data_IF_634309434976
#
_entry.id   IF_634309434976
#
_cell.length_a   1.000
_cell.length_b   1.000
_cell.length_c   1.000
_cell.angle_alpha   90.00
_cell.angle_beta   90.00
_cell.angle_gamma   90.00
#
_symmetry.space_group_name_H-M   'P 1'
#
loop_
_entity.id
_entity.type
_entity.pdbx_description
1 polymer ?
#
# COMPACT_ATOMS: atom_id res chain seq x y z
N UNK A 1 25.85 13.69 5.10
CA UNK A 1 26.51 13.30 3.35
C UNK A 1 27.90 12.75 3.71
N UNK A 2 28.75 14.28 3.57
CA UNK A 2 30.46 13.92 3.61
C UNK A 2 30.63 13.74 4.67
N UNK A 3 30.47 13.93 5.86
CA UNK A 3 31.31 13.55 7.29
C UNK A 3 30.91 11.82 7.04
N UNK A 4 30.07 10.93 6.72
CA UNK A 4 29.94 9.79 6.98
C UNK A 4 30.73 9.19 5.95
N UNK A 5 30.39 9.64 4.36
CA UNK A 5 31.51 9.18 3.44
C UNK A 5 33.57 9.69 3.62
N UNK A 6 33.25 10.72 4.50
CA UNK A 6 34.97 11.03 5.36
C UNK A 6 34.94 10.32 6.21
N UNK A 7 34.37 9.39 6.57
CA UNK A 7 34.47 7.78 7.83
C UNK A 7 34.62 8.93 9.06
N UNK A 8 33.44 9.64 9.59
CA UNK A 8 33.50 10.44 10.73
C UNK A 8 32.38 10.45 11.37
N UNK A 9 31.67 9.22 11.76
CA UNK A 9 30.45 9.27 12.14
C UNK A 9 29.60 9.85 13.00
N UNK A 10 30.52 9.91 14.30
CA UNK A 10 30.33 11.20 15.27
C UNK A 10 30.14 12.34 15.21
N UNK A 11 30.92 13.45 14.05
CA UNK A 11 30.39 14.35 13.58
C UNK A 11 29.48 14.41 12.63
N UNK A 12 28.91 13.43 12.15
CA UNK A 12 27.84 13.10 11.04
C UNK A 12 26.69 13.35 12.23
N UNK A 13 26.46 12.22 13.02
CA UNK A 13 25.61 12.40 13.79
C UNK A 13 25.34 13.80 14.94
N UNK A 14 26.76 14.16 14.98
CA UNK A 14 26.44 15.33 15.93
C UNK A 14 25.53 16.62 15.25
N UNK A 15 26.43 16.32 13.85
CA UNK A 15 25.60 17.79 12.58
C UNK A 15 23.78 17.48 12.49
N UNK A 16 23.78 15.92 12.35
CA UNK A 16 22.45 15.62 12.22
C UNK A 16 21.29 15.81 13.52
N UNK A 17 21.77 16.08 14.52
CA UNK A 17 20.80 16.06 15.79
C UNK A 17 21.01 17.58 16.05
N UNK A 18 22.41 18.35 15.85
CA UNK A 18 21.94 19.65 15.66
C UNK A 18 20.68 20.27 14.86
N UNK A 19 20.64 19.71 13.66
CA UNK A 19 19.34 19.89 12.41
C UNK A 19 17.89 19.60 13.35
N UNK A 20 18.35 18.01 13.75
CA UNK A 20 16.63 17.50 14.69
C UNK A 20 16.04 18.59 15.41
N UNK A 21 16.77 19.22 16.29
CA UNK A 21 17.42 19.89 17.47
C UNK A 21 15.98 21.23 17.40
N UNK A 22 14.99 21.45 17.69
CA UNK A 22 13.90 21.72 18.00
C UNK A 22 13.06 21.59 16.80
N UNK A 23 12.69 20.99 16.12
CA UNK A 23 12.09 20.49 15.06
C UNK A 23 10.67 19.71 15.48
N UNK A 24 9.59 20.10 14.48
CA UNK A 24 8.67 19.09 15.09
C UNK A 24 8.88 17.61 14.52
N UNK A 25 8.48 16.59 15.32
CA UNK A 25 8.72 14.98 15.51
C UNK A 25 8.83 14.43 13.63
N UNK A 26 7.64 14.75 13.21
CA UNK A 26 7.74 14.10 11.70
C UNK A 26 8.86 14.70 11.02
N UNK A 27 9.58 16.30 11.57
CA UNK A 27 10.62 16.32 10.64
C UNK A 27 11.72 15.90 11.00
N UNK A 28 12.36 15.56 12.19
CA UNK A 28 12.88 14.79 12.88
C UNK A 28 13.21 13.33 11.90
N UNK A 29 11.89 13.21 11.42
CA UNK A 29 12.16 11.25 11.25
C UNK A 29 12.25 11.55 9.55
N UNK A 30 12.10 12.62 8.74
CA UNK A 30 12.04 13.29 7.69
C UNK A 30 13.79 13.13 7.22
N UNK A 31 14.58 14.30 8.73
CA UNK A 31 15.66 13.92 8.57
C UNK A 31 16.60 12.81 8.54
N UNK A 32 16.12 11.91 9.58
CA UNK A 32 16.53 10.62 9.95
C UNK A 32 16.02 9.67 8.26
N UNK A 33 15.09 10.05 7.60
CA UNK A 33 14.93 9.25 6.36
C UNK A 33 16.05 9.50 5.46
N UNK A 34 15.91 10.93 5.60
CA UNK A 34 16.92 11.66 4.06
C UNK A 34 18.49 11.16 4.39
N UNK A 35 18.42 11.13 5.55
CA UNK A 35 20.32 10.71 6.06
C UNK A 35 20.75 9.40 6.06
N UNK A 36 19.78 8.29 6.64
CA UNK A 36 19.59 7.19 6.48
C UNK A 36 19.57 6.56 5.34
N UNK A 37 18.87 6.95 4.30
CA UNK A 37 19.15 6.73 2.76
C UNK A 37 20.14 6.85 2.12
N UNK A 38 20.46 7.98 1.98
CA UNK A 38 21.62 8.50 1.37
C UNK A 38 22.96 8.54 1.68
N UNK A 39 23.21 7.65 2.90
CA UNK A 39 24.38 7.36 3.76
C UNK A 39 24.67 6.28 4.35
N UNK A 40 24.07 5.40 3.93
CA UNK A 40 23.49 3.74 4.17
C UNK A 40 24.75 3.22 4.51
N UNK A 41 26.14 3.51 3.64
CA UNK A 41 27.04 2.45 3.47
C UNK A 41 27.95 3.02 4.74
N UNK A 42 27.79 4.49 4.57
CA UNK A 42 28.99 5.14 5.88
C UNK A 42 28.45 5.22 6.76
N UNK A 43 26.91 4.66 7.36
CA UNK A 43 26.07 4.50 8.38
C UNK A 43 26.76 2.81 9.30
N UNK A 44 26.71 1.83 7.96
CA UNK A 44 26.69 0.27 8.27
C UNK A 44 28.63 0.48 8.47
N UNK A 45 29.66 0.84 8.45
CA UNK A 45 31.07 0.96 8.17
C UNK A 45 30.93 1.73 9.28
N UNK A 46 30.18 2.71 9.83
CA UNK A 46 30.52 3.34 11.26
C UNK A 46 29.80 2.74 12.76
N UNK A 47 28.87 1.91 12.18
CA UNK A 47 28.37 1.08 13.50
C UNK A 47 28.91 -0.62 13.88
N UNK A 48 29.66 -0.74 12.72
CA UNK A 48 30.43 -2.05 12.92
C UNK A 48 31.91 -1.69 13.88
N UNK A 49 31.52 -0.34 14.16
CA UNK A 49 33.24 0.05 15.35
C UNK A 49 32.61 0.35 16.70
N UNK A 50 33.14 0.34 17.72
CA UNK A 50 33.13 1.23 19.31
C UNK A 50 32.84 2.72 18.85
N UNK A 51 31.85 2.42 19.46
CA UNK A 51 31.48 3.86 19.52
C UNK A 51 31.04 4.61 20.66
N UNK A 52 30.58 5.83 20.76
CA UNK A 52 30.06 6.24 22.22
C UNK A 52 28.52 6.09 21.97
N UNK A 53 27.87 5.36 23.19
CA UNK A 53 26.68 5.05 23.56
C UNK A 53 25.00 5.84 22.76
N UNK A 54 25.81 7.28 22.50
CA UNK A 54 24.83 7.94 22.11
C UNK A 54 24.56 8.31 20.31
N UNK A 55 25.99 7.83 20.12
CA UNK A 55 26.40 7.96 18.45
C UNK A 55 26.09 6.48 18.29
N UNK A 56 26.04 5.33 18.83
CA UNK A 56 25.64 4.11 18.62
C UNK A 56 24.11 3.99 18.30
N UNK A 57 23.75 4.35 19.49
CA UNK A 57 21.64 4.65 19.14
C UNK A 57 22.02 5.67 17.74
N UNK A 58 22.18 6.42 17.60
CA UNK A 58 21.62 6.92 16.49
C UNK A 58 22.28 6.71 14.82
N UNK A 59 23.06 5.72 15.35
CA UNK A 59 23.55 4.80 14.03
C UNK A 59 22.34 3.75 13.51
N UNK A 60 21.60 3.06 14.89
CA UNK A 60 20.94 2.13 15.10
C UNK A 60 19.72 2.84 14.20
N UNK A 61 19.62 3.82 14.79
CA UNK A 61 18.27 4.10 14.51
C UNK A 61 17.96 4.58 13.28
N UNK A 62 19.44 5.06 12.50
CA UNK A 62 19.18 5.31 10.87
C UNK A 62 19.26 4.24 10.15
N UNK A 63 20.03 3.17 10.33
CA UNK A 63 19.79 2.15 10.17
C UNK A 63 18.33 1.36 9.66
N UNK A 64 18.02 1.26 10.93
CA UNK A 64 16.28 0.95 10.92
C UNK A 64 15.60 1.43 9.38
N UNK A 65 15.97 2.85 9.29
CA UNK A 65 14.89 2.96 8.09
C UNK A 65 14.41 2.49 6.88
N UNK A 66 14.89 1.91 6.51
CA UNK A 66 15.08 0.83 5.65
C UNK A 66 13.91 -0.76 5.93
N UNK A 67 13.97 -1.08 6.95
CA UNK A 67 13.16 -1.80 7.34
C UNK A 67 11.84 -1.71 8.78
N UNK A 68 11.75 -0.38 9.15
CA UNK A 68 10.74 -0.07 10.19
C UNK A 68 9.94 0.40 9.00
N UNK A 69 8.77 0.44 9.37
CA UNK A 69 7.65 0.90 8.66
C UNK A 69 7.60 2.62 9.36
N UNK A 70 7.45 3.46 8.36
CA UNK A 70 7.40 4.69 8.81
C UNK A 70 5.99 5.23 9.48
N UNK A 71 6.13 6.14 10.43
CA UNK A 71 4.81 6.12 11.59
C UNK A 71 4.47 6.98 10.22
N UNK A 72 2.63 7.06 10.70
CA UNK A 72 1.69 7.84 10.30
C UNK A 72 1.84 9.14 10.51
N UNK A 73 1.81 10.14 9.47
CA UNK A 73 1.99 11.46 10.31
C UNK A 73 0.33 11.61 10.77
N UNK A 74 0.07 12.16 11.71
CA UNK A 74 -1.52 12.81 11.77
C UNK A 74 -1.64 14.24 11.38
N UNK A 75 -2.70 14.53 11.08
CA UNK A 75 -3.46 15.25 9.79
C UNK A 75 -2.85 16.71 10.90
N UNK A 76 -3.10 17.19 12.41
CA UNK A 76 -2.54 18.42 13.29
C UNK A 76 -0.90 18.39 12.86
N UNK A 77 -0.35 17.31 12.74
CA UNK A 77 1.07 17.51 12.71
C UNK A 77 1.47 18.29 11.09
N UNK A 78 1.07 17.68 10.06
CA UNK A 78 1.04 17.80 8.84
C UNK A 78 0.44 19.45 8.65
N UNK A 79 -0.63 19.68 8.87
CA UNK A 79 -1.13 20.95 8.94
C UNK A 79 -0.50 22.48 9.54
N UNK A 80 0.56 22.27 10.55
CA UNK A 80 0.80 22.97 11.54
C UNK A 80 2.67 23.04 10.17
N UNK A 81 2.87 22.54 8.78
CA UNK A 81 4.04 22.67 7.95
C UNK A 81 3.84 23.37 7.03
N UNK A 82 4.89 24.04 6.77
CA UNK A 82 4.62 24.71 4.72
C UNK A 82 4.71 23.70 4.30
N UNK A 83 4.46 23.73 2.84
CA UNK A 83 4.25 22.82 1.24
C UNK A 83 5.75 22.16 1.08
N UNK A 84 6.66 22.92 1.32
CA UNK A 84 7.88 22.58 1.07
C UNK A 84 8.34 21.38 2.51
N UNK A 85 7.79 21.92 3.61
CA UNK A 85 8.11 20.65 4.60
C UNK A 85 7.32 19.52 4.52
N UNK A 86 6.12 20.12 3.99
CA UNK A 86 4.83 18.40 3.95
C UNK A 86 5.56 17.92 3.03
N UNK A 87 6.08 18.38 2.05
CA UNK A 87 7.25 17.74 0.49
C UNK A 87 8.28 16.73 1.16
N UNK A 88 9.30 17.36 1.64
CA UNK A 88 10.41 16.59 2.14
C UNK A 88 9.84 15.55 3.18
N UNK A 89 8.52 15.60 3.92
CA UNK A 89 8.35 14.62 4.80
C UNK A 89 7.85 13.34 4.36
N UNK A 90 6.63 13.64 3.04
CA UNK A 90 6.26 12.65 2.28
C UNK A 90 7.51 11.74 1.19
N UNK A 91 8.40 12.82 0.16
CA UNK A 91 9.36 12.50 -0.23
C UNK A 91 10.43 11.33 0.52
N UNK A 92 10.64 11.59 1.68
CA UNK A 92 11.59 10.86 2.45
C UNK A 92 10.86 9.46 2.77
N UNK A 93 9.77 9.47 2.84
CA UNK A 93 9.20 8.06 2.81
C UNK A 93 9.02 7.48 1.35
N UNK A 94 8.61 8.50 0.36
CA UNK A 94 8.39 7.85 -1.09
C UNK A 94 10.21 7.17 -1.59
N UNK A 95 11.06 7.99 -0.92
CA UNK A 95 12.49 7.65 -1.46
C UNK A 95 12.97 6.26 -0.33
N UNK A 96 12.30 6.39 0.53
CA UNK A 96 12.88 5.16 1.43
C UNK A 96 12.13 4.13 1.37
N UNK A 97 11.04 3.65 0.47
CA UNK A 97 9.85 3.01 0.11
C UNK A 97 10.13 2.42 -1.34
N UNK A 98 10.29 3.57 -2.00
CA UNK A 98 10.40 3.44 -3.75
C UNK A 98 11.11 3.21 -4.21
N UNK A 99 11.67 3.13 -5.57
CA UNK A 99 12.23 2.40 -6.47
C UNK A 99 13.12 3.55 -7.16
N UNK A 100 13.87 3.23 -7.90
CA UNK A 100 14.76 4.59 -8.71
C UNK A 100 14.19 5.11 -9.65
N UNK A 101 13.08 4.62 -10.07
CA UNK A 101 11.78 5.38 -11.24
C UNK A 101 11.11 6.61 -10.02
N UNK A 102 10.72 5.85 -9.35
CA UNK A 102 10.05 6.94 -8.06
C UNK A 102 10.69 8.24 -7.98
N UNK A 103 12.34 7.45 -7.17
CA UNK A 103 13.35 8.74 -7.01
C UNK A 103 13.61 9.64 -8.19
N UNK A 104 13.86 9.13 -9.49
CA UNK A 104 13.81 10.16 -10.47
C UNK A 104 12.76 11.09 -10.67
N UNK A 105 11.16 10.69 -10.74
CA UNK A 105 10.50 11.07 -10.72
C UNK A 105 10.37 12.49 -9.53
N UNK A 106 10.54 11.91 -8.54
CA UNK A 106 11.04 13.41 -7.20
C UNK A 106 12.12 14.40 -8.12
N UNK A 107 13.16 14.17 -8.83
CA UNK A 107 13.93 14.73 -9.17
C UNK A 107 13.42 15.56 -10.41
N UNK A 108 12.62 15.00 -11.31
CA UNK A 108 12.47 15.78 -12.56
C UNK A 108 10.92 17.01 -12.08
N UNK A 109 11.29 17.87 -12.37
CA UNK A 109 10.23 19.27 -12.06
C UNK A 109 9.47 18.62 -13.02
N UNK A 110 7.71 19.01 -12.24
CA UNK A 110 6.85 18.58 -13.35
C UNK A 110 6.18 17.18 -13.10
N UNK A 111 6.95 16.31 -12.55
CA UNK A 111 6.62 14.86 -12.72
C UNK A 111 5.99 14.61 -10.82
N UNK A 112 4.96 14.15 -11.30
CA UNK A 112 3.83 13.73 -9.82
C UNK A 112 4.48 12.50 -9.43
N UNK A 113 4.82 12.26 -8.03
CA UNK A 113 4.61 10.86 -7.94
C UNK A 113 3.24 10.31 -6.71
N UNK A 114 2.87 9.26 -6.33
CA UNK A 114 1.86 9.20 -5.68
C UNK A 114 2.37 8.43 -4.74
N UNK A 115 2.15 8.24 -3.33
CA UNK A 115 2.40 8.18 -2.09
C UNK A 115 1.42 7.59 -1.34
N UNK A 116 1.19 6.15 -1.03
CA UNK A 116 0.00 5.70 0.00
C UNK A 116 0.44 5.18 1.46
N UNK A 117 0.18 5.42 1.73
CA UNK A 117 0.35 5.37 3.23
C UNK A 117 -1.26 4.28 3.85
N UNK A 118 -0.56 3.33 4.33
CA UNK A 118 -1.73 2.39 4.75
C UNK A 118 -1.16 2.38 6.48
N UNK A 119 -2.58 2.01 6.76
CA UNK A 119 -2.65 1.50 8.24
C UNK A 119 -3.41 0.06 7.47
N UNK A 120 -2.45 -0.64 8.11
CA UNK A 120 -3.13 -1.74 8.41
C UNK A 120 -3.92 -2.11 9.11
N UNK A 121 -5.25 -2.55 8.76
CA UNK A 121 -6.66 -3.20 9.60
C UNK A 121 -7.28 -4.62 8.95
N UNK A 122 -8.07 -5.04 9.49
CA UNK A 122 -8.67 -6.25 9.37
C UNK A 122 -9.79 -6.03 8.41
N UNK A 123 -10.03 -6.58 7.11
CA UNK A 123 -11.21 -6.35 6.69
C UNK A 123 -12.60 -6.81 6.85
N UNK A 124 -12.59 -6.87 8.08
CA UNK A 124 -13.55 -7.30 9.33
C UNK A 124 -14.06 -6.27 10.23
N UNK A 125 -13.49 -4.80 9.86
CA UNK A 125 -13.29 -3.61 10.73
C UNK A 125 -14.19 -2.94 10.46
N UNK A 126 -14.69 -2.67 9.27
CA UNK A 126 -16.09 -2.43 8.69
C UNK A 126 -16.95 -3.29 8.69
N UNK A 127 -17.28 -3.93 9.61
CA UNK A 127 -18.03 -4.94 9.91
C UNK A 127 -18.78 -4.84 11.27
N UNK A 128 -18.56 -3.67 11.91
CA UNK A 128 -18.69 -3.88 13.61
C UNK A 128 -19.87 -3.35 13.59
N UNK A 129 -20.78 -4.07 14.79
CA UNK A 129 -22.12 -4.62 14.10
C UNK A 129 -23.67 -3.05 14.87
N UNK A 130 -24.24 -2.92 14.67
CA UNK A 130 -25.17 -2.33 15.51
C UNK A 130 -26.00 -2.82 16.25
N UNK A 131 -25.46 -4.10 16.93
CA UNK A 131 -25.58 -4.31 18.37
C UNK A 131 -24.34 -3.96 19.41
N UNK A 132 -23.35 -3.44 18.98
CA UNK A 132 -21.90 -2.21 19.82
C UNK A 132 -22.53 -1.24 19.88
N UNK A 133 -23.67 -0.41 19.65
CA UNK A 133 -23.10 0.89 18.99
C UNK A 133 -22.35 1.93 20.20
N UNK A 134 -22.03 1.55 21.13
CA UNK A 134 -21.23 2.71 22.04
C UNK A 134 -19.63 3.06 21.45
N UNK A 135 -19.28 1.80 21.13
CA UNK A 135 -17.82 1.93 20.36
C UNK A 135 -17.38 2.25 18.61
N UNK A 136 -18.66 3.14 17.89
CA UNK A 136 -18.57 3.36 17.18
C UNK A 136 -17.41 4.50 16.69
N UNK A 137 -16.11 4.30 16.57
CA UNK A 137 -14.93 5.26 16.07
C UNK A 137 -15.22 5.45 14.49
N UNK A 138 -15.07 6.95 14.04
CA UNK A 138 -14.63 7.28 13.09
C UNK A 138 -13.79 6.16 12.13
N UNK A 139 -14.04 5.83 10.85
CA UNK A 139 -13.00 4.94 10.19
C UNK A 139 -12.06 6.08 10.22
N UNK A 140 -11.92 7.56 9.59
CA UNK A 140 -11.31 8.22 9.49
C UNK A 140 -11.33 9.32 11.07
N UNK A 141 -10.25 9.09 11.97
CA UNK A 141 -10.05 10.12 13.32
C UNK A 141 -9.99 11.47 13.14
N UNK A 142 -10.30 12.25 12.31
CA UNK A 142 -10.18 13.10 11.85
C UNK A 142 -11.85 13.86 11.61
N UNK A 143 -12.43 12.71 11.49
CA UNK A 143 -14.33 12.94 11.08
C UNK A 143 -14.89 12.72 12.37
N UNK A 144 -15.84 12.99 12.40
CA UNK A 144 -17.34 12.71 13.71
C UNK A 144 -18.15 11.27 13.23
N UNK A 145 -17.78 11.20 11.47
CA UNK A 145 -18.51 10.19 11.14
C UNK A 145 -17.73 8.92 10.98
N UNK A 146 -18.70 7.48 11.37
CA UNK A 146 -18.06 6.06 10.78
C UNK A 146 -18.95 6.19 9.62
N UNK A 147 -18.14 6.07 7.95
CA UNK A 147 -18.82 5.95 7.33
C UNK A 147 -18.30 4.44 6.75
N UNK A 148 -18.06 3.46 7.69
CA UNK A 148 -17.71 2.19 7.53
C UNK A 148 -18.63 1.32 8.30
N UNK A 149 -19.79 0.74 7.27
CA UNK A 149 -21.19 0.31 7.63
C UNK A 149 -20.98 -0.89 6.82
N UNK A 150 -21.12 -2.09 7.84
CA UNK A 150 -22.10 -3.10 6.72
C UNK A 150 -20.83 -4.36 5.65
N UNK A 151 -19.14 -3.24 6.00
CA UNK A 151 -18.63 -4.34 5.67
C UNK A 151 -17.83 -3.20 4.13
N UNK A 152 -18.34 -2.26 4.44
CA UNK A 152 -18.32 -0.76 3.17
C UNK A 152 -16.85 -0.64 2.92
N UNK A 153 -16.04 -0.82 3.93
CA UNK A 153 -15.02 -0.37 3.83
C UNK A 153 -14.16 0.62 4.79
N UNK A 154 -13.18 0.74 4.95
CA UNK A 154 -12.89 1.93 6.05
C UNK A 154 -11.43 2.95 5.48
N UNK A 155 -12.27 4.35 5.83
CA UNK A 155 -11.07 5.63 5.07
C UNK A 155 -10.09 6.35 5.98
N UNK A 156 -9.20 5.30 6.28
CA UNK A 156 -8.49 5.54 7.28
C UNK A 156 -7.22 5.66 6.81
N UNK A 157 -6.88 5.30 5.39
CA UNK A 157 -4.85 5.47 4.80
C UNK A 157 -5.20 6.81 4.44
N UNK A 158 -4.18 7.22 3.85
CA UNK A 158 -3.66 8.80 2.79
C UNK A 158 -2.97 8.27 1.93
N UNK A 159 -3.55 8.79 0.63
CA UNK A 159 -3.12 8.84 -0.82
C UNK A 159 -2.37 10.26 -0.50
N UNK A 160 -1.16 10.73 -1.42
CA UNK A 160 -0.38 12.28 -1.29
C UNK A 160 0.29 11.61 -2.95
N UNK A 161 -0.01 13.41 -3.23
CA UNK A 161 0.47 13.42 -4.55
C UNK A 161 1.49 14.50 -4.38
N UNK A 162 2.62 14.49 -5.11
CA UNK A 162 3.68 14.99 -4.77
C UNK A 162 4.25 15.20 -5.73
N UNK A 163 4.81 16.87 -5.92
CA UNK A 163 5.53 17.02 -7.42
C UNK A 163 6.61 18.63 -6.54
N UNK A 164 7.36 19.00 -7.52
CA UNK A 164 8.10 20.36 -7.40
C UNK A 164 7.47 20.74 -8.70
N UNK A 165 7.66 22.10 -9.13
CA UNK A 165 7.40 23.16 -10.09
C UNK A 165 9.20 23.28 -10.81
N UNK A 166 8.82 23.88 -12.05
CA UNK A 166 10.33 24.14 -12.49
C UNK A 166 11.55 25.32 -11.97
N UNK A 167 10.71 25.19 -10.89
CA UNK A 167 11.06 26.72 -10.31
C UNK A 167 11.62 26.40 -9.07
N UNK A 168 11.44 24.55 -8.52
CA UNK A 168 11.52 24.17 -6.96
C UNK A 168 10.41 24.15 -6.27
N UNK A 169 9.68 25.11 -6.33
CA UNK A 169 8.47 25.27 -5.81
C UNK A 169 7.76 23.88 -5.05
N UNK A 170 7.70 23.46 -3.87
CA UNK A 170 7.72 22.34 -3.68
C UNK A 170 5.72 21.88 -3.77
N UNK A 171 5.09 20.72 -3.66
CA UNK A 171 3.56 21.12 -3.98
C UNK A 171 3.15 19.77 -3.16
N UNK A 172 1.99 19.68 -2.37
CA UNK A 172 1.51 18.69 -2.09
C UNK A 172 0.47 18.26 -2.02
N UNK A 173 -0.54 17.25 -2.31
CA UNK A 173 -2.06 17.31 -2.12
C UNK A 173 -1.95 15.76 -1.55
N UNK A 174 -2.94 15.94 -0.40
CA UNK A 174 -3.06 14.80 0.27
C UNK A 174 -4.86 14.66 0.51
N UNK A 175 -5.07 13.46 0.24
CA UNK A 175 -6.28 12.62 0.54
C UNK A 175 -6.19 12.19 1.60
N UNK A 176 -6.92 12.39 2.59
CA UNK A 176 -6.79 11.82 3.89
C UNK A 176 -7.08 10.95 4.28
N UNK A 177 -8.65 10.71 3.34
CA UNK A 177 -9.55 9.83 3.50
C UNK A 177 -9.52 8.66 1.95
N UNK A 178 -8.30 7.60 1.97
CA UNK A 178 -8.19 6.71 1.46
C UNK A 178 -8.75 5.25 1.79
N UNK A 179 -8.67 4.42 1.03
CA UNK A 179 -8.65 2.55 1.41
C UNK A 179 -7.72 2.09 0.39
N UNK A 180 -7.23 1.26 0.75
CA UNK A 180 -5.78 0.72 0.30
C UNK A 180 -6.21 -1.20 0.85
N UNK A 181 -7.04 -1.50 1.30
CA UNK A 181 -7.81 -2.46 2.31
C UNK A 181 -9.17 -3.07 0.95
N UNK A 182 -8.88 -4.43 0.82
CA UNK A 182 -10.33 -4.92 0.01
C UNK A 182 -11.37 -4.38 1.42
N UNK A 183 -12.51 -4.75 0.56
CA UNK A 183 -13.66 -4.71 1.46
C UNK A 183 -14.85 -6.00 1.47
N UNK A 184 -15.43 -6.78 2.82
CA UNK A 184 -15.93 -7.73 3.07
C UNK A 184 -17.13 -8.20 2.53
N UNK A 185 -18.34 -6.65 2.18
CA UNK A 185 -19.59 -6.81 1.05
C UNK A 185 -19.30 -7.30 0.03
N UNK A 186 -18.17 -7.78 -0.87
CA UNK A 186 -17.61 -8.35 -2.17
C UNK A 186 -17.13 -9.60 -1.73
N UNK A 187 -16.98 -9.84 -0.50
CA UNK A 187 -16.19 -11.11 -0.02
C UNK A 187 -17.03 -12.12 -0.51
N UNK A 188 -16.42 -13.42 -1.04
CA UNK A 188 -17.47 -14.67 -1.09
C UNK A 188 -17.65 -15.37 0.19
N UNK A 189 -17.16 -14.92 1.05
CA UNK A 189 -17.68 -15.55 2.44
C UNK A 189 -18.69 -14.88 3.27
N UNK A 190 -19.11 -13.49 2.29
CA UNK A 190 -20.39 -12.55 3.00
C UNK A 190 -21.96 -13.88 2.67
N UNK A 191 -21.47 -14.78 2.16
CA UNK A 191 -22.67 -15.61 1.57
C UNK A 191 -23.52 -15.45 0.73
N UNK A 192 -23.95 -16.33 0.38
CA UNK A 192 -24.98 -16.24 -0.85
C UNK A 192 -26.46 -17.06 -0.86
N UNK A 193 -27.53 -16.45 -1.23
CA UNK A 193 -28.99 -16.98 -0.93
C UNK A 193 -29.39 -17.72 -2.91
N UNK A 194 -28.09 -18.52 -3.34
CA UNK A 194 -28.45 -18.93 -4.87
C UNK A 194 -28.42 -18.20 -5.87
N UNK A 195 -28.02 -16.76 -5.92
CA UNK A 195 -28.20 -15.99 -6.76
C UNK A 195 -27.12 -15.02 -7.46
N UNK A 196 -26.09 -15.01 -6.23
CA UNK A 196 -25.04 -13.57 -5.96
C UNK A 196 -24.17 -13.44 -7.46
N UNK A 197 -24.36 -12.49 -8.19
CA UNK A 197 -23.32 -12.40 -9.28
C UNK A 197 -21.99 -12.26 -8.95
N UNK A 198 -21.45 -13.01 -10.19
CA UNK A 198 -19.84 -12.74 -10.03
C UNK A 198 -19.28 -11.47 -10.19
N UNK A 199 -17.95 -11.03 -10.59
CA UNK A 199 -17.31 -10.07 -10.87
C UNK A 199 -16.82 -9.96 -12.25
N UNK A 200 -16.81 -11.46 -12.33
CA UNK A 200 -16.29 -11.78 -14.21
C UNK A 200 -17.18 -12.07 -15.02
N UNK A 201 -18.91 -11.83 -14.78
CA UNK A 201 -20.16 -12.45 -14.95
C UNK A 201 -20.40 -13.78 -14.75
N UNK A 202 -22.01 -13.83 -14.79
CA UNK A 202 -22.26 -15.37 -14.25
C UNK A 202 -22.96 -15.04 -12.68
N UNK A 203 -23.53 -15.88 -12.28
CA UNK A 203 -23.81 -16.03 -10.89
C UNK A 203 -23.13 -17.69 -10.24
N UNK A 204 -23.15 -17.23 -8.90
CA UNK A 204 -23.27 -18.12 -8.13
C UNK A 204 -24.11 -19.22 -7.13
N UNK A 205 -24.42 -20.12 -8.09
CA UNK A 205 -25.83 -20.11 -8.17
C UNK A 205 -26.26 -21.53 -6.14
N UNK A 206 -25.08 -21.56 -5.78
CA UNK A 206 -24.91 -22.19 -4.59
C UNK A 206 -25.60 -21.65 -3.33
N UNK A 207 -26.29 -22.34 -2.64
CA UNK A 207 -26.84 -21.48 -1.35
C UNK A 207 -25.55 -21.56 -0.46
N UNK A 208 -24.94 -20.95 0.73
CA UNK A 208 -24.34 -21.50 1.80
C UNK A 208 -24.34 -19.77 2.76
N UNK A 209 -24.60 -20.10 4.37
CA UNK A 209 -24.42 -19.37 5.17
C UNK A 209 -23.58 -18.47 5.11
N UNK A 210 -22.91 -17.00 5.76
CA UNK A 210 -21.82 -16.11 5.64
C UNK A 210 -20.88 -17.02 6.57
N UNK A 211 -19.65 -16.86 5.75
CA UNK A 211 -18.56 -17.85 6.87
C UNK A 211 -18.68 -16.81 8.31
N UNK A 212 -18.05 -17.21 9.53
CA UNK A 212 -17.73 -16.58 11.16
C UNK A 212 -16.76 -15.28 10.44
N UNK A 213 -17.48 -14.45 11.22
CA UNK A 213 -16.79 -12.94 11.27
C UNK A 213 -17.99 -12.35 10.11
N UNK A 214 -18.27 -12.79 9.31
CA UNK A 214 -18.91 -12.19 7.94
C UNK A 214 -21.02 -11.74 7.91
N UNK A 215 -21.47 -12.62 9.06
CA UNK A 215 -22.94 -12.52 9.38
C UNK A 215 -23.51 -10.94 9.38
N UNK A 216 -22.74 -9.83 9.87
CA UNK A 216 -23.17 -8.41 9.74
C UNK A 216 -23.82 -8.02 8.45
N UNK A 217 -22.92 -8.75 7.32
CA UNK A 217 -23.54 -8.30 5.97
C UNK A 217 -24.85 -9.12 5.21
N UNK A 218 -25.44 -7.56 5.31
CA UNK A 218 -26.92 -7.86 5.45
C UNK A 218 -27.31 -8.26 4.00
N UNK A 219 -26.62 -7.43 3.34
CA UNK A 219 -26.49 -6.91 1.86
C UNK A 219 -25.19 -7.31 0.58
N UNK A 220 -24.59 -8.35 0.50
CA UNK A 220 -23.57 -8.51 -0.06
C UNK A 220 -23.86 -8.46 -1.70
N UNK A 221 -22.63 -7.83 -2.30
CA UNK A 221 -22.63 -7.06 -3.70
C UNK A 221 -22.09 -8.46 -4.12
N UNK A 222 -21.79 -8.30 -5.41
CA UNK A 222 -21.31 -9.03 -6.45
C UNK A 222 -19.96 -10.03 -5.84
N UNK A 223 -19.95 -11.51 -5.74
CA UNK A 223 -18.78 -12.13 -5.55
C UNK A 223 -17.38 -11.54 -6.29
N UNK A 224 -16.14 -10.86 -5.72
CA UNK A 224 -14.84 -10.84 -6.64
C UNK A 224 -13.79 -11.62 -5.96
N UNK A 225 -13.09 -11.55 -6.75
CA UNK A 225 -11.53 -12.06 -6.39
C UNK A 225 -11.22 -13.51 -7.25
N UNK A 226 -10.30 -14.22 -6.63
CA UNK A 226 -10.06 -15.20 -7.40
C UNK A 226 -9.85 -16.13 -6.32
N UNK A 227 -10.41 -17.59 -6.28
CA UNK A 227 -10.12 -18.88 -5.53
C UNK A 227 -8.72 -19.54 -5.91
N UNK A 228 -7.67 -19.15 -4.98
CA UNK A 228 -6.48 -19.47 -4.91
C UNK A 228 -5.98 -20.48 -4.10
N UNK A 229 -6.30 -20.96 -3.32
CA UNK A 229 -6.79 -22.45 -2.62
C UNK A 229 -7.26 -23.83 -3.37
N UNK A 230 -7.97 -23.63 -4.21
CA UNK A 230 -8.63 -24.58 -4.79
C UNK A 230 -9.84 -25.23 -4.14
N UNK A 231 -10.56 -24.60 -3.21
CA UNK A 231 -11.33 -24.31 -2.24
C UNK A 231 -13.14 -24.78 -2.70
N UNK A 232 -13.21 -23.58 -3.80
CA UNK A 232 -14.57 -23.39 -4.27
C UNK A 232 -14.87 -21.84 -4.07
N UNK A 233 -14.13 -21.35 -2.91
CA UNK A 233 -14.48 -20.03 -2.06
C UNK A 233 -13.25 -19.18 -2.94
N UNK A 234 -13.89 -17.57 -3.16
CA UNK A 234 -13.18 -16.76 -4.00
C UNK A 234 -12.36 -15.42 -3.43
N UNK A 235 -11.21 -15.50 -2.94
CA UNK A 235 -10.57 -14.95 -2.20
C UNK A 235 -9.91 -13.31 -2.41
N UNK A 236 -10.71 -12.58 -1.38
CA UNK A 236 -10.65 -10.96 -1.81
C UNK A 236 -8.98 -10.70 -2.03
N UNK A 237 -8.31 -9.22 -2.51
CA UNK A 237 -7.54 -9.42 -3.16
C UNK A 237 -6.75 -8.20 -2.82
N UNK A 238 -5.28 -7.51 -2.49
CA UNK A 238 -4.74 -6.25 -1.97
C UNK A 238 -3.73 -6.27 -2.86
N UNK A 239 -3.20 -5.06 -3.09
CA UNK A 239 -1.97 -4.84 -3.62
C UNK A 239 -0.98 -4.80 -2.50
N UNK A 240 0.25 -5.71 -2.36
CA UNK A 240 1.30 -5.57 -1.35
C UNK A 240 2.04 -4.13 -1.72
N UNK A 241 2.36 -3.88 -0.56
CA UNK A 241 3.52 -2.99 -0.26
C UNK A 241 4.89 -2.76 -1.40
N UNK A 242 4.97 -1.65 -2.09
CA UNK A 242 6.02 -1.49 -3.00
C UNK A 242 5.84 -0.08 -4.28
N UNK A 243 7.05 -0.24 -5.21
CA UNK A 243 6.53 0.80 -6.28
C UNK A 243 5.99 -0.01 -7.06
N UNK A 244 4.66 0.80 -7.97
CA UNK A 244 3.78 -0.09 -9.06
C UNK A 244 4.29 1.29 -9.85
N UNK A 245 4.31 1.36 -11.36
CA UNK A 245 3.89 2.22 -12.16
C UNK A 245 2.63 2.33 -12.68
N UNK A 246 1.54 2.98 -12.77
CA UNK A 246 0.47 3.24 -13.54
C UNK A 246 0.31 4.14 -14.54
N UNK A 247 -0.75 4.01 -15.13
CA UNK A 247 -1.32 4.49 -16.02
C UNK A 247 -2.87 5.13 -16.31
N UNK A 248 -2.97 5.75 -16.94
CA UNK A 248 -4.69 6.23 -16.87
C UNK A 248 -5.25 5.50 -17.11
N UNK A 249 -6.52 5.13 -16.65
CA UNK A 249 -7.75 4.37 -17.17
C UNK A 249 -8.81 5.17 -17.04
N UNK A 250 -10.37 4.41 -16.52
CA UNK A 250 -10.88 4.63 -16.32
C UNK A 250 -12.09 3.63 -15.31
N UNK A 251 -12.84 4.41 -14.61
CA UNK A 251 -13.90 3.67 -13.69
C UNK A 251 -15.28 4.03 -13.56
N UNK A 252 -16.16 3.23 -13.57
CA UNK A 252 -17.62 3.99 -13.67
C UNK A 252 -17.21 4.79 -11.90
N UNK A 253 -18.65 5.60 -12.01
CA UNK A 253 -18.79 7.12 -10.67
C UNK A 253 -19.59 6.42 -10.13
N UNK A 254 -19.26 6.03 -9.09
CA UNK A 254 -20.54 5.56 -7.71
C UNK A 254 -21.17 6.47 -7.72
N UNK A 255 -20.98 7.89 -7.60
CA UNK A 255 -21.90 9.10 -7.46
C UNK A 255 -23.03 9.28 -8.95
N UNK A 256 -22.30 9.32 -10.04
CA UNK A 256 -23.44 9.66 -11.14
C UNK A 256 -23.79 8.18 -11.76
N UNK A 257 -23.92 7.29 -11.87
CA UNK A 257 -24.65 6.12 -12.94
C UNK A 257 -25.02 6.42 -14.05
N UNK A 258 -23.97 5.77 -14.75
CA UNK A 258 -23.61 5.60 -16.04
C UNK A 258 -23.14 6.69 -16.82
N UNK A 259 -22.40 7.26 -15.73
CA UNK A 259 -20.44 8.27 -16.25
C UNK A 259 -19.64 6.98 -15.54
N UNK A 260 -18.85 7.78 -16.62
CA UNK A 260 -16.89 6.93 -15.48
C UNK A 260 -16.10 8.51 -15.44
N UNK A 261 -15.40 7.67 -14.12
CA UNK A 261 -14.07 8.99 -13.97
C UNK A 261 -12.81 8.31 -13.98
N UNK A 262 -11.69 9.45 -14.13
CA UNK A 262 -10.95 8.95 -14.40
C UNK A 262 -9.93 7.91 -13.55
N UNK A 263 -9.19 7.12 -13.51
CA UNK A 263 -8.74 6.45 -12.87
C UNK A 263 -6.84 5.90 -12.64
N UNK A 264 -6.37 5.56 -12.41
CA UNK A 264 -5.22 5.13 -12.50
C UNK A 264 -5.27 3.24 -12.91
N UNK A 265 -4.40 2.61 -13.02
CA UNK A 265 -4.38 1.28 -12.83
C UNK A 265 -2.94 0.99 -13.50
N UNK A 266 -2.23 -0.15 -12.81
CA UNK A 266 -0.87 -0.80 -13.22
C UNK A 266 -0.49 -0.79 -14.87
N UNK A 267 0.76 -0.56 -15.29
CA UNK A 267 0.76 -0.04 -16.51
C UNK A 267 1.55 -2.03 -17.21
N UNK A 268 1.20 -2.61 -18.33
CA UNK A 268 1.05 -3.92 -18.33
C UNK A 268 2.83 -4.23 -18.42
N UNK A 269 4.13 -3.07 -18.31
CA UNK A 269 4.85 -3.24 -17.77
C UNK A 269 5.00 -3.69 -16.20
N UNK A 270 4.65 -2.91 -15.22
CA UNK A 270 4.29 -3.36 -14.08
C UNK A 270 4.04 -4.52 -13.96
N UNK A 271 2.57 -5.43 -14.25
CA UNK A 271 1.83 -6.40 -14.18
C UNK A 271 2.64 -7.39 -14.66
N UNK A 272 3.97 -7.18 -15.83
CA UNK A 272 4.69 -8.29 -16.20
C UNK A 272 6.26 -8.41 -15.78
N UNK A 273 6.49 -7.00 -14.54
CA UNK A 273 7.19 -7.75 -13.71
C UNK A 273 6.92 -8.04 -11.99
N UNK A 274 5.58 -7.82 -12.32
CA UNK A 274 5.37 -7.71 -10.71
C UNK A 274 4.71 -9.08 -10.03
N UNK A 275 5.64 -9.75 -10.12
CA UNK A 275 6.04 -10.44 -9.16
C UNK A 275 5.54 -10.97 -8.13
N UNK A 276 3.96 -11.53 -7.26
CA UNK A 276 3.75 -11.47 -5.77
C UNK A 276 3.30 -10.48 -4.93
N UNK A 277 2.66 -9.17 -6.24
CA UNK A 277 2.68 -8.28 -5.93
C UNK A 277 1.10 -7.93 -5.29
N UNK A 278 0.07 -8.85 -5.64
CA UNK A 278 -1.21 -9.21 -5.07
C UNK A 278 -0.58 -10.20 -3.66
N UNK A 279 -1.59 -9.73 -2.59
CA UNK A 279 -1.65 -10.25 -1.26
C UNK A 279 -3.44 -11.02 -1.34
N UNK A 280 -4.04 -12.31 -0.96
CA UNK A 280 -4.78 -12.40 -0.49
C UNK A 280 -5.12 -13.50 0.81
N UNK A 281 -6.74 -13.13 1.23
CA UNK A 281 -7.37 -13.75 3.23
C UNK A 281 -7.95 -15.04 2.30
N UNK A 282 -7.10 -16.35 2.15
CA UNK A 282 -7.49 -17.33 1.91
C UNK A 282 -8.44 -18.33 2.73
N UNK A 283 -8.03 -17.69 4.00
CA UNK A 283 -8.55 -18.25 5.23
C UNK A 283 -9.80 -17.49 5.68
N UNK A 284 -10.00 -16.33 5.17
CA UNK A 284 -10.94 -15.21 5.65
C UNK A 284 -10.92 -15.04 7.05
N UNK A 285 -10.17 -15.12 7.84
CA UNK A 285 -9.87 -14.37 9.04
C UNK A 285 -9.56 -12.88 8.99
N UNK A 286 -9.46 -12.12 7.78
CA UNK A 286 -9.68 -10.69 7.43
C UNK A 286 -8.11 -10.25 7.44
N UNK A 287 -7.01 -10.82 7.62
CA UNK A 287 -5.90 -10.66 7.57
C UNK A 287 -5.04 -10.95 6.34
N UNK A 288 -3.84 -10.47 5.95
CA UNK A 288 -3.12 -11.17 4.65
C UNK A 288 -1.53 -11.07 5.30
N UNK A 289 -1.19 -13.03 5.50
CA UNK A 289 -0.28 -12.93 6.02
C UNK A 289 0.03 -14.44 5.81
N UNK A 290 0.90 -15.12 6.31
CA UNK A 290 1.13 -16.41 6.28
C UNK A 290 0.92 -17.35 6.03
N UNK A 291 -0.51 -17.54 6.48
CA UNK A 291 -1.22 -18.32 6.88
C UNK A 291 -2.58 -17.73 6.01
N UNK A 292 -2.39 -17.60 4.95
CA UNK A 292 -3.00 -17.97 3.98
C UNK A 292 -2.42 -18.54 2.58
N UNK A 293 -2.88 -19.77 2.59
CA UNK A 293 -2.27 -20.71 1.48
C UNK A 293 -2.72 -20.31 0.01
N UNK A 294 -1.26 -20.12 -0.58
CA UNK A 294 -1.35 -19.45 -1.58
C UNK A 294 -2.11 -18.23 -1.79
N UNK A 295 -1.70 -17.27 -0.65
CA UNK A 295 -2.04 -15.90 -0.54
C UNK A 295 -1.34 -14.67 -1.42
N UNK A 296 -0.05 -15.31 -2.08
CA UNK A 296 0.85 -14.24 -2.76
C UNK A 296 0.29 -14.77 -4.45
N UNK A 297 0.08 -13.37 -4.83
CA UNK A 297 -0.30 -13.60 -6.34
C UNK A 297 0.07 -12.58 -6.97
N UNK A 298 0.45 -13.03 -8.75
CA UNK A 298 1.25 -11.66 -9.34
C UNK A 298 0.15 -10.65 -9.41
N UNK A 299 0.71 -9.57 -10.02
CA UNK A 299 0.21 -8.47 -10.41
C UNK A 299 -0.39 -8.55 -11.52
N UNK A 300 -2.26 -8.05 -11.83
CA UNK A 300 -3.10 -8.05 -12.85
C UNK A 300 -3.19 -6.57 -12.91
N UNK A 301 -3.94 -6.31 -13.79
CA UNK A 301 -4.45 -4.66 -14.60
C UNK A 301 -5.88 -4.33 -13.99
N UNK A 302 -6.22 -5.41 -12.82
CA UNK A 302 -7.97 -4.80 -12.34
C UNK A 302 -7.91 -3.82 -10.97
N UNK A 303 -6.72 -3.96 -10.44
CA UNK A 303 -6.16 -3.26 -9.48
C UNK A 303 -6.38 -1.61 -10.05
N UNK A 304 -6.60 -0.76 -9.26
CA UNK A 304 -7.21 0.37 -9.73
C UNK A 304 -6.93 1.96 -8.25
N UNK A 305 -6.86 3.24 -9.02
CA UNK A 305 -6.76 3.87 -7.74
C UNK A 305 -7.97 4.74 -8.49
N UNK A 306 -9.12 4.96 -7.73
CA UNK A 306 -10.39 5.74 -8.32
C UNK A 306 -11.04 5.86 -6.75
N UNK A 307 -12.39 7.06 -7.19
CA UNK A 307 -13.28 7.40 -6.80
C UNK A 307 -14.27 6.48 -5.94
N UNK A 308 -14.02 6.37 -4.43
CA UNK A 308 -15.78 5.63 -3.70
C UNK A 308 -16.67 6.59 -3.42
N UNK A 309 -17.70 6.37 -2.95
CA UNK A 309 -18.86 6.74 -2.73
C UNK A 309 -18.77 7.50 -0.86
N UNK A 310 -19.46 8.60 -0.61
CA UNK A 310 -19.61 8.81 0.79
C UNK A 310 -19.86 7.85 1.89
N UNK A 311 -19.75 6.94 1.65
CA UNK A 311 -20.05 5.51 2.69
C UNK A 311 -19.60 4.27 2.06
N UNK A 312 -19.07 4.62 1.11
CA UNK A 312 -18.52 2.31 0.52
C UNK A 312 -17.31 3.56 -0.18
N UNK A 313 -16.16 2.01 -0.47
CA UNK A 313 -14.94 2.78 -1.82
C UNK A 313 -15.44 2.13 -2.85
N UNK A 314 -16.65 1.18 -2.64
CA UNK A 314 -17.27 0.76 -4.06
C UNK A 314 -16.48 0.03 -4.95
N UNK A 315 -15.57 -0.94 -3.91
CA UNK A 315 -14.16 -1.40 -4.29
C UNK A 315 -14.12 -2.95 -3.38
N UNK A 316 -13.99 -3.92 -4.43
CA UNK A 316 -12.93 -5.45 -3.65
C UNK A 316 -11.87 -5.58 -3.55
N UNK A 317 -10.96 -4.13 -3.72
CA UNK A 317 -9.26 -4.51 -3.55
C UNK A 317 -8.48 -2.96 -4.58
N UNK A 318 -9.25 -2.51 -5.10
CA UNK A 318 -8.67 -1.40 -5.09
C UNK A 318 -8.37 -0.23 -4.38
N UNK A 319 -7.38 0.62 -4.49
CA UNK A 319 -7.21 2.09 -3.83
C UNK A 319 -8.25 2.98 -4.07
N UNK A 320 -9.22 3.15 -3.26
CA UNK A 320 -10.33 4.21 -3.49
C UNK A 320 -9.85 5.36 -2.54
N UNK A 321 -10.35 6.91 -3.11
CA UNK A 321 -10.86 8.00 -2.82
C UNK A 321 -11.56 7.92 -2.59
N UNK A 322 -12.33 8.49 -0.78
CA UNK A 322 -13.37 9.26 -0.60
C UNK A 322 -14.01 10.17 -1.32
N UNK A 323 -14.95 10.31 -1.80
CA UNK A 323 -16.07 11.31 -2.86
C UNK A 323 -14.83 12.68 -2.58
N UNK A 324 -15.02 13.34 -1.50
CA UNK A 324 -14.80 14.26 -1.37
C UNK A 324 -13.41 14.63 -1.39
N UNK A 325 -12.57 13.80 -1.50
CA UNK A 325 -10.69 14.24 -1.38
C UNK A 325 -10.93 13.87 -3.00
N UNK A 326 -11.30 12.99 -3.44
CA UNK A 326 -10.77 12.13 -5.14
C UNK A 326 -11.16 13.80 -6.20
N UNK A 327 -11.47 14.63 -5.82
CA UNK A 327 -11.32 15.73 -7.29
C UNK A 327 -10.10 16.82 -7.18
N UNK A 328 -9.44 16.89 -5.74
CA UNK A 328 -8.19 17.34 -5.76
C UNK A 328 -7.18 16.23 -5.61
N UNK A 329 -7.31 15.10 -5.64
CA UNK A 329 -6.08 14.05 -6.16
C UNK A 329 -6.16 13.98 -7.53
N UNK A 330 -7.20 13.93 -8.06
CA UNK A 330 -7.28 13.51 -9.81
C UNK A 330 -6.48 15.31 -10.98
N UNK A 331 -6.88 16.38 -9.76
CA UNK A 331 -6.36 17.37 -10.42
C UNK A 331 -4.77 17.61 -10.21
N UNK A 332 -4.50 16.97 -9.72
CA UNK A 332 -3.14 17.32 -9.16
C UNK A 332 -2.33 15.95 -9.73
N UNK A 333 -2.86 14.65 -10.05
CA UNK A 333 -2.24 14.08 -10.67
C UNK A 333 -2.32 14.11 -12.42
N UNK A 334 -2.91 14.69 -12.77
CA UNK A 334 -3.24 14.95 -14.24
C UNK A 334 -2.85 16.61 -14.31
N UNK A 335 -2.14 16.87 -13.20
CA UNK A 335 -1.41 18.72 -13.42
C UNK A 335 -0.64 18.79 -14.93
N UNK A 336 -0.28 17.49 -14.62
CA UNK A 336 0.79 17.97 -16.06
C UNK A 336 0.85 16.72 -16.93
N UNK A 337 -0.44 17.72 -18.19
CA UNK A 337 -0.63 16.83 -19.36
C UNK A 337 0.42 16.50 -20.17
N UNK A 338 2.00 16.40 -19.83
CA UNK A 338 2.97 15.65 -20.55
C UNK A 338 2.75 14.14 -19.83
N UNK A 339 2.73 14.15 -18.51
CA UNK A 339 3.10 12.96 -17.49
C UNK A 339 1.87 11.75 -18.38
N UNK A 340 2.24 10.72 -18.64
CA UNK A 340 1.26 9.69 -18.79
C UNK A 340 1.65 8.25 -17.89
N UNK A 341 2.43 8.58 -16.95
CA UNK A 341 2.95 7.42 -15.92
C UNK A 341 3.26 7.83 -14.58
N UNK A 342 2.77 7.18 -14.16
CA UNK A 342 3.02 7.78 -12.47
C UNK A 342 3.51 6.50 -11.50
N UNK A 343 4.47 6.99 -10.90
CA UNK A 343 4.99 5.99 -9.67
C UNK A 343 4.23 6.27 -8.12
N UNK A 344 3.48 4.95 -8.42
CA UNK A 344 3.12 4.61 -6.97
C UNK A 344 3.82 3.79 -5.95
N UNK A 345 3.95 4.44 -5.07
CA UNK A 345 4.84 3.98 -3.77
C UNK A 345 3.88 3.38 -2.67
N UNK A 346 3.30 2.26 -2.28
CA UNK A 346 2.67 1.90 -0.78
C UNK A 346 3.53 1.61 -0.25
N UNK A 347 3.50 1.95 0.89
CA UNK A 347 3.88 1.24 2.37
C UNK A 347 2.84 1.14 3.44
N UNK A 348 2.74 0.24 4.33
CA UNK A 348 2.37 0.35 5.81
C UNK A 348 2.79 1.18 6.64
N UNK A 349 1.97 1.82 7.74
CA UNK A 349 2.79 2.34 8.60
C UNK A 349 2.59 2.15 9.92
N UNK A 350 3.27 3.27 10.89
CA UNK A 350 2.94 2.92 12.35
C UNK A 350 2.02 3.46 13.18
N UNK A 351 1.39 3.58 13.96
CA UNK A 351 1.19 1.66 14.49
C UNK A 351 0.79 0.89 13.87
N UNK A 352 1.15 -0.13 13.39
CA UNK A 352 0.40 -0.69 12.46
C UNK A 352 -0.35 -1.68 13.80
N UNK A 353 -1.53 -2.93 13.66
CA UNK A 353 -1.96 -4.13 14.70
C UNK A 353 -1.12 -4.59 14.48
N UNK A 354 -0.65 -4.69 16.60
CA UNK A 354 -0.21 -5.85 16.92
C UNK A 354 -0.66 -7.32 16.83
N UNK A 355 -0.78 -8.01 15.85
CA UNK A 355 -1.28 -9.39 16.12
C UNK A 355 -0.02 -9.51 16.83
N UNK A 356 -0.04 -10.48 18.42
CA UNK A 356 0.68 -10.94 18.82
C UNK A 356 1.31 -12.16 18.32
N UNK A 357 2.32 -11.36 17.05
CA UNK A 357 3.41 -12.77 16.34
C UNK A 357 3.84 -13.21 17.78
N UNK A 358 3.17 -14.85 17.84
CA UNK A 358 4.16 -15.68 18.82
C UNK A 358 5.13 -15.62 17.97
N UNK A 359 6.72 -15.22 18.03
CA UNK A 359 7.84 -15.29 17.65
C UNK A 359 8.16 -16.99 18.32
N UNK A 360 8.26 -17.51 17.89
CA UNK A 360 8.56 -19.39 18.04
C UNK A 360 9.80 -18.70 18.58
N UNK A 361 9.79 -18.79 19.76
CA UNK A 361 11.63 -18.73 20.48
C UNK A 361 11.62 -20.22 20.66
N UNK A 362 12.19 -20.95 19.53
CA UNK A 362 12.98 -22.02 19.44
C UNK A 362 13.19 -22.89 21.13
N UNK A 363 11.98 -23.45 21.73
CA UNK A 363 12.72 -24.10 22.63
C UNK A 363 12.94 -25.44 22.23
N UNK A 364 14.39 -26.67 22.36
CA UNK A 364 14.56 -27.37 21.32
C UNK A 364 13.92 -28.70 21.92
N UNK A 365 14.12 -29.94 21.23
CA UNK A 365 13.40 -31.26 21.70
C UNK A 365 14.28 -31.53 22.88
N UNK A 366 13.58 -31.90 24.02
CA UNK A 366 14.10 -32.89 25.02
C UNK A 366 13.06 -34.04 25.29
N UNK A 367 12.57 -35.41 24.83
CA UNK A 367 11.52 -36.22 25.23
C UNK A 367 11.26 -36.98 25.88
N UNK A 368 10.31 -37.29 26.20
CA UNK A 368 10.21 -38.69 26.92
C UNK A 368 8.69 -39.39 26.43
N UNK A 369 8.54 -40.62 25.34
CA UNK A 369 7.56 -41.70 25.23
C UNK A 369 6.46 -41.69 25.93
N UNK A 370 5.36 -42.50 24.64
CA UNK A 370 3.87 -42.39 24.63
C UNK A 370 3.02 -43.08 26.05
N UNK A 371 1.59 -42.92 26.11
CA UNK A 371 0.32 -43.47 26.56
C UNK A 371 -0.38 -43.80 25.58
N UNK A 372 -0.88 -44.90 25.30
CA UNK A 372 -1.90 -45.67 25.03
C UNK A 372 -3.25 -44.91 24.82
N UNK A 373 -3.68 -44.90 23.96
CA UNK A 373 -4.92 -45.39 23.21
C UNK A 373 -6.68 -45.03 23.86
N UNK A 374 -7.42 -44.78 22.93
CA UNK A 374 -8.54 -44.93 23.29
C UNK A 374 -9.58 -44.42 21.70
N UNK A 375 -9.90 -45.45 21.19
CA UNK A 375 -10.42 -46.16 20.11
C UNK A 375 -11.82 -45.12 19.49
N UNK A 376 -11.77 -44.41 18.75
CA UNK A 376 -13.87 -44.01 18.10
C UNK A 376 -13.14 -44.42 16.73
N UNK A 377 -13.85 -45.30 16.41
CA UNK A 377 -13.71 -45.13 15.09
C UNK A 377 -14.51 -44.46 14.35
N UNK A 378 -14.30 -44.33 12.62
CA UNK A 378 -15.21 -43.64 12.08
C UNK A 378 -15.97 -44.45 11.75
N UNK A 379 -17.94 -44.03 10.70
CA UNK A 379 -17.97 -44.72 9.92
C UNK A 379 -17.90 -44.37 8.40
N UNK A 380 -18.05 -45.57 7.76
CA UNK A 380 -17.01 -45.75 6.33
C UNK A 380 -17.73 -44.75 5.13
N UNK A 381 -16.31 -44.37 4.09
CA UNK A 381 -16.63 -44.05 2.98
C UNK A 381 -17.17 -44.99 1.94
N UNK A 382 -18.44 -44.29 1.31
CA UNK A 382 -18.56 -45.37 -0.11
C UNK A 382 -17.35 -44.86 -0.88
N UNK A 383 -16.53 -46.01 -1.74
CA UNK A 383 -15.43 -46.14 -2.32
C UNK A 383 -15.89 -45.20 -3.58
N UNK A 384 -15.18 -44.32 -4.25
CA UNK A 384 -14.53 -43.88 -5.64
C UNK A 384 -14.30 -45.04 -6.55
N UNK A 385 -15.13 -44.84 -7.64
CA UNK A 385 -15.25 -45.60 -9.16
C UNK A 385 -14.14 -44.80 -9.59
N UNK A 386 -13.08 -44.89 -10.39
CA UNK A 386 -12.03 -44.65 -11.53
C UNK A 386 -12.99 -43.89 -12.74
N UNK A 387 -12.23 -42.94 -12.71
CA UNK A 387 -12.79 -41.92 -14.11
C UNK A 387 -11.00 -40.77 -14.51
N UNK A 388 -10.33 -41.21 -15.49
CA UNK A 388 -9.46 -40.72 -15.58
C UNK A 388 -9.07 -39.23 -15.81
N UNK A 389 -7.96 -38.75 -15.73
CA UNK A 389 -7.58 -37.17 -16.56
C UNK A 389 -8.48 -36.45 -17.28
N UNK A 390 -9.39 -35.37 -16.80
CA UNK A 390 -9.88 -34.77 -18.10
C UNK A 390 -8.98 -33.53 -18.57
N UNK A 391 -9.00 -33.50 -19.74
CA UNK A 391 -7.97 -32.94 -20.43
C UNK A 391 -8.64 -31.66 -20.57
N UNK A 392 -7.79 -30.42 -20.79
CA UNK A 392 -7.84 -28.93 -20.08
C UNK A 392 -8.53 -28.77 -21.34
N UNK A 393 -9.46 -27.59 -21.09
CA UNK A 393 -10.45 -27.09 -22.42
C UNK A 393 -9.70 -26.13 -22.62
N UNK A 394 -9.97 -25.90 -24.08
CA UNK A 394 -9.00 -24.70 -24.73
C UNK A 394 -9.78 -23.11 -24.53
N UNK A 395 -9.74 -22.36 -23.02
CA UNK A 395 -10.01 -20.67 -23.56
C UNK A 395 -9.77 -20.56 -24.70
N UNK A 396 -10.82 -19.49 -25.32
CA UNK A 396 -10.79 -18.74 -26.81
C UNK A 396 -10.05 -17.71 -26.08
N UNK A 397 -8.68 -17.36 -26.75
CA UNK A 397 -8.64 -15.94 -26.80
C UNK A 397 -8.97 -14.24 -27.11
N UNK A 398 -9.41 -13.55 -26.14
CA UNK A 398 -10.41 -12.43 -26.28
C UNK A 398 -9.49 -11.70 -27.32
N UNK A 399 -10.01 -11.49 -28.34
CA UNK A 399 -9.65 -10.61 -29.16
C UNK A 399 -9.32 -9.01 -28.93
N UNK A 400 -8.13 -8.56 -29.15
CA UNK A 400 -7.84 -7.42 -29.16
C UNK A 400 -7.92 -6.95 -30.14
N UNK A 401 -8.62 -5.54 -30.57
CA UNK A 401 -9.17 -5.35 -31.77
C UNK A 401 -7.79 -4.51 -31.93
N UNK A 402 -6.84 -4.38 -33.12
CA UNK A 402 -5.71 -4.37 -33.82
C UNK A 402 -6.35 -3.17 -34.77
N UNK A 403 -5.84 -1.47 -34.22
CA UNK A 403 -5.68 -0.62 -34.96
C UNK A 403 -4.30 -0.25 -35.28
N UNK A 404 -3.78 -0.73 -36.41
CA UNK A 404 -2.22 0.36 -37.26
C UNK A 404 -1.01 0.14 -36.61
N UNK A 405 -0.43 0.16 -36.35
CA UNK A 405 1.38 0.28 -36.42
C UNK A 405 2.00 0.62 -37.58
N UNK A 406 2.32 1.73 -37.89
CA UNK A 406 3.27 1.58 -39.02
C UNK A 406 4.61 2.15 -38.49
N UNK A 407 6.24 1.28 -38.90
CA UNK A 407 7.01 1.56 -37.73
C UNK A 407 7.90 3.07 -38.32
N UNK A 408 8.62 3.54 -37.61
CA UNK A 408 10.12 4.28 -37.74
C UNK A 408 10.86 3.85 -36.29
N UNK A 409 11.91 3.19 -36.80
CA UNK A 409 13.31 2.75 -36.55
C UNK A 409 14.29 3.77 -36.22
N UNK A 410 14.18 4.07 -34.81
CA UNK A 410 15.23 5.09 -34.15
C UNK A 410 15.61 3.97 -33.51
N UNK A 411 17.03 3.68 -33.81
CA UNK A 411 18.02 3.09 -32.39
C UNK A 411 18.41 4.12 -31.53
N UNK A 412 18.36 3.75 -29.91
CA UNK A 412 19.37 4.53 -29.32
C UNK A 412 20.11 3.49 -28.11
N UNK A 413 21.34 3.77 -28.26
CA UNK A 413 22.53 2.93 -27.44
C UNK A 413 22.42 3.26 -26.04
N UNK A 414 22.72 2.21 -25.51
CA UNK A 414 23.00 2.17 -23.92
C UNK A 414 24.74 3.27 -23.67
N UNK A 415 24.19 4.36 -22.66
CA UNK A 415 25.45 5.13 -22.15
C UNK A 415 24.89 5.02 -20.81
N UNK A 416 25.46 4.96 -19.73
CA UNK A 416 25.41 5.67 -18.14
C UNK A 416 25.59 6.69 -18.20
N UNK A 417 24.49 7.52 -17.27
CA UNK A 417 24.86 9.08 -17.32
C UNK A 417 25.31 9.20 -15.22
N UNK A 418 26.24 9.84 -15.25
CA UNK A 418 26.34 9.79 -13.66
C UNK A 418 26.06 11.16 -13.18
N UNK A 419 24.97 11.53 -12.53
CA UNK A 419 24.26 12.78 -12.19
C UNK A 419 23.64 12.07 -10.82
N UNK A 420 24.50 12.06 -9.33
CA UNK A 420 23.82 12.58 -8.08
C UNK A 420 23.91 13.95 -7.67
N UNK A 421 23.12 15.08 -8.41
CA UNK A 421 23.66 16.54 -7.82
C UNK A 421 22.55 16.81 -7.20
N UNK A 422 22.41 17.16 -5.94
CA UNK A 422 21.71 18.08 -5.35
C UNK A 422 19.97 18.32 -4.78
N UNK A 423 19.89 17.00 -4.11
CA UNK A 423 18.53 17.58 -3.29
C UNK A 423 19.18 18.11 -2.22
N UNK A 424 19.20 19.07 -1.82
CA UNK A 424 19.01 19.36 0.16
C UNK A 424 17.47 19.88 0.34
N UNK A 425 17.37 19.20 1.26
CA UNK A 425 16.00 19.40 1.81
C UNK A 425 15.80 21.47 1.95
N UNK A 426 14.70 21.69 2.19
CA UNK A 426 14.43 22.89 2.62
C UNK A 426 15.07 23.60 3.57
N UNK A 427 15.47 22.51 4.70
CA UNK A 427 15.63 22.96 6.01
C UNK A 427 16.98 22.82 6.37
N UNK A 428 18.23 23.16 5.48
CA UNK A 428 19.74 22.74 4.85
C UNK A 428 19.98 24.13 4.16
N UNK A 429 19.13 24.65 3.80
CA UNK A 429 19.64 26.42 3.27
C UNK A 429 19.73 27.39 4.62
N UNK A 430 20.61 27.90 4.86
CA UNK A 430 21.25 28.88 5.49
C UNK A 430 20.45 30.12 5.55
N UNK A 431 19.30 30.40 6.64
CA UNK A 431 18.60 31.61 6.63
C UNK A 431 19.62 32.90 6.64
N UNK A 432 19.44 33.32 5.34
CA UNK A 432 19.63 34.51 4.87
C UNK A 432 18.77 35.76 5.59
N UNK A 433 19.60 35.94 7.21
CA UNK A 433 18.88 37.62 7.41
C UNK A 433 18.80 38.40 6.32
N UNK A 434 18.21 39.06 5.94
CA UNK A 434 18.79 40.83 5.22
C UNK A 434 18.26 41.27 6.54
N UNK A 435 19.27 41.71 7.01
CA UNK A 435 19.83 42.93 6.82
C UNK A 435 19.83 44.00 6.19
N UNK A 436 19.34 44.44 6.15
CA UNK A 436 19.58 46.50 5.44
C UNK A 436 17.85 47.39 5.58
N UNK A 437 17.95 48.37 6.74
CA UNK A 437 19.49 49.27 6.47
C UNK A 437 18.47 50.45 7.33
#
# INVERSE_FOLDING_TARGET
MALFNANRPADAVALLERHRQGQPEVVQESLDRYVGTQAQRGIAAGAERSQAPGVAAALQRLQGIQTTAPRFPSEDEMAALADSQKYDVYASIAQARGNAAADQALATPGQRVILGLRQENSTLDAMEDSAHPTRRRADNPATARDESRGGSGVYNDRLVVLWKDVDGTAHVVESNRANTEPTAQYDHHAGNTGARPLGEGGRENRRFDPSPGFESITRPRKIEGDDVNADGVRDLGRLREGTIEMQGAQHPNPLLAGTMDSALRPTQAAVAAGRGMVQRDSNADGWFDQTDVNGTQDLNDTFKIHRGSRGSTDSAGCQTIHADDYDAFVNAVQGNPAQTRWQYVLTSTTPGPVREQQRDQGRGNEGAQPGEEERGHPPAQPQRQNGGPAAPVPGRPRQADAEDAHPRLIHCMHRPAPWLAGWTPAWVAPAMRTASG
#
